data_IF_477693202804
#
_entry.id   IF_477693202804
#
_cell.length_a   1.000
_cell.length_b   1.000
_cell.length_c   1.000
_cell.angle_alpha   90.00
_cell.angle_beta   90.00
_cell.angle_gamma   90.00
#
_symmetry.space_group_name_H-M   'P 1'
#
loop_
_entity.id
_entity.type
_entity.pdbx_description
1 polymer ?
#
# COMPACT_ATOMS: atom_id res chain seq x y z
N UNK A 1 25.98 -34.72 38.39
CA UNK A 1 24.69 -34.65 38.09
C UNK A 1 24.28 -36.45 37.75
N UNK A 2 24.24 -36.64 36.56
CA UNK A 2 23.76 -38.20 36.69
C UNK A 2 24.35 -39.00 37.01
N UNK A 3 25.64 -39.15 37.63
CA UNK A 3 26.03 -40.19 38.52
C UNK A 3 25.70 -40.67 40.30
N UNK A 4 25.22 -38.81 40.19
CA UNK A 4 24.82 -39.08 41.45
C UNK A 4 23.13 -39.71 41.86
N UNK A 5 22.65 -39.58 40.69
CA UNK A 5 21.29 -40.46 40.68
C UNK A 5 21.52 -41.97 40.46
N UNK A 6 22.65 -42.18 40.13
CA UNK A 6 22.50 -43.74 40.04
C UNK A 6 22.52 -44.03 38.66
N UNK A 7 22.50 -43.65 37.93
CA UNK A 7 22.41 -43.17 36.20
C UNK A 7 23.56 -44.07 35.76
N UNK A 8 23.15 -45.49 35.22
CA UNK A 8 24.53 -45.88 34.84
C UNK A 8 24.60 -46.45 33.53
N UNK A 9 23.62 -46.55 32.77
CA UNK A 9 23.25 -46.35 31.45
C UNK A 9 22.25 -45.46 30.55
N UNK A 10 22.60 -45.24 29.56
CA UNK A 10 21.57 -44.28 28.62
C UNK A 10 21.98 -43.84 27.28
N UNK A 11 20.69 -43.60 26.60
CA UNK A 11 20.32 -43.89 24.91
C UNK A 11 20.03 -42.02 24.80
N UNK A 12 20.99 -41.76 23.26
CA UNK A 12 20.33 -40.77 23.66
C UNK A 12 20.72 -40.58 21.67
N UNK A 13 19.04 -39.86 21.15
CA UNK A 13 18.97 -39.72 19.82
C UNK A 13 18.60 -37.91 19.38
N UNK A 14 19.27 -37.73 18.37
CA UNK A 14 19.01 -36.37 18.47
C UNK A 14 17.61 -36.16 17.82
N UNK A 15 16.58 -35.06 17.84
CA UNK A 15 15.74 -34.43 17.64
C UNK A 15 16.25 -33.15 16.19
N UNK A 16 15.87 -33.82 15.00
CA UNK A 16 16.46 -32.60 14.50
C UNK A 16 15.18 -31.53 13.73
N UNK A 17 15.21 -30.68 13.39
CA UNK A 17 14.29 -29.53 12.77
C UNK A 17 14.37 -29.58 11.36
N UNK A 18 13.65 -30.07 10.49
CA UNK A 18 14.32 -30.30 9.17
C UNK A 18 15.67 -30.68 8.95
N UNK A 19 16.20 -29.68 8.22
CA UNK A 19 18.00 -30.37 8.37
C UNK A 19 18.93 -29.64 9.38
N UNK A 20 18.61 -29.31 10.59
CA UNK A 20 19.30 -28.67 11.59
C UNK A 20 19.01 -29.44 12.91
N UNK A 21 20.17 -29.65 13.85
CA UNK A 21 20.07 -30.40 14.82
C UNK A 21 19.17 -29.32 15.57
N UNK A 22 18.39 -29.98 16.66
CA UNK A 22 17.88 -28.69 17.35
C UNK A 22 17.74 -29.33 18.90
N UNK A 23 17.69 -30.60 19.22
CA UNK A 23 18.70 -30.75 20.65
C UNK A 23 18.25 -32.61 20.67
N UNK A 24 18.63 -33.05 22.04
CA UNK A 24 18.72 -34.72 22.29
C UNK A 24 17.52 -34.95 22.93
N UNK A 25 17.14 -36.38 22.75
CA UNK A 25 16.18 -37.18 23.66
C UNK A 25 17.34 -38.14 24.38
N UNK A 26 16.98 -38.43 25.42
CA UNK A 26 18.10 -38.99 26.03
C UNK A 26 17.05 -40.16 27.20
N UNK A 27 16.79 -41.36 26.95
CA UNK A 27 16.76 -42.46 28.05
C UNK A 27 18.05 -42.99 28.72
N UNK A 28 17.81 -42.57 30.47
CA UNK A 28 18.36 -43.31 31.22
C UNK A 28 17.72 -44.83 32.49
N UNK A 29 19.01 -45.21 32.70
CA UNK A 29 18.53 -46.35 33.83
C UNK A 29 19.72 -46.36 34.79
N UNK A 30 19.15 -46.74 35.50
CA UNK A 30 20.31 -47.23 36.76
C UNK A 30 20.58 -48.73 37.44
N UNK A 31 20.12 -49.51 36.01
CA UNK A 31 20.48 -50.91 35.82
C UNK A 31 21.61 -51.26 34.56
N UNK A 32 21.89 -51.68 34.66
CA UNK A 32 23.14 -52.18 33.64
C UNK A 32 22.33 -52.28 32.46
N UNK A 33 21.85 -52.01 31.10
CA UNK A 33 21.64 -52.09 30.14
C UNK A 33 22.35 -51.57 28.65
N UNK A 34 22.13 -52.88 27.82
CA UNK A 34 22.64 -52.45 26.57
C UNK A 34 21.74 -52.06 26.03
N UNK A 35 21.59 -50.97 25.15
CA UNK A 35 20.42 -50.69 23.89
C UNK A 35 20.90 -51.62 22.86
N UNK A 36 19.43 -52.27 22.42
CA UNK A 36 19.26 -52.44 20.90
C UNK A 36 19.32 -51.66 20.17
N UNK A 37 19.40 -52.05 18.68
CA UNK A 37 18.74 -51.36 17.48
C UNK A 37 17.56 -51.25 17.38
N UNK A 38 16.39 -51.97 18.48
CA UNK A 38 14.86 -51.65 18.07
C UNK A 38 14.61 -50.27 19.52
N UNK A 39 15.90 -50.44 20.44
CA UNK A 39 15.70 -49.23 21.32
C UNK A 39 15.95 -48.17 20.90
N UNK A 40 17.04 -48.13 19.77
CA UNK A 40 17.09 -46.96 19.16
C UNK A 40 16.18 -46.13 17.95
N UNK A 41 15.94 -47.39 17.61
CA UNK A 41 14.79 -46.89 15.93
C UNK A 41 13.50 -46.60 17.36
N UNK A 42 13.30 -47.01 18.11
CA UNK A 42 11.90 -46.26 19.18
C UNK A 42 11.79 -45.28 19.19
N UNK A 43 12.60 -44.48 20.58
CA UNK A 43 14.03 -43.63 20.53
C UNK A 43 13.79 -42.44 19.22
N UNK A 44 14.26 -43.10 18.27
CA UNK A 44 14.33 -42.07 16.72
C UNK A 44 12.66 -42.18 16.71
N UNK A 45 11.72 -42.89 16.92
CA UNK A 45 10.65 -42.38 16.25
C UNK A 45 10.02 -41.64 17.05
N UNK A 46 10.24 -41.56 18.50
CA UNK A 46 9.79 -40.55 19.21
C UNK A 46 10.26 -39.24 19.45
N UNK A 47 11.42 -39.26 18.60
CA UNK A 47 12.07 -37.92 18.04
C UNK A 47 11.61 -37.23 17.10
N UNK A 48 11.37 -37.85 15.89
CA UNK A 48 11.04 -37.36 14.62
C UNK A 48 9.14 -36.95 15.11
N UNK A 49 8.66 -37.99 15.91
CA UNK A 49 6.99 -37.39 16.66
C UNK A 49 7.73 -35.71 17.28
N UNK A 50 8.14 -35.26 18.24
CA UNK A 50 8.21 -34.18 18.91
C UNK A 50 8.74 -33.43 17.62
N UNK A 51 9.94 -33.63 16.85
CA UNK A 51 10.35 -32.73 16.07
C UNK A 51 8.86 -32.51 14.70
N UNK A 52 8.06 -33.11 14.64
CA UNK A 52 6.80 -32.79 13.87
C UNK A 52 6.20 -31.89 14.20
N UNK A 53 5.73 -32.21 15.77
CA UNK A 53 4.91 -31.43 16.86
C UNK A 53 5.55 -30.61 17.13
N UNK A 54 6.78 -29.77 17.04
CA UNK A 54 7.36 -29.07 17.52
C UNK A 54 7.52 -28.06 16.39
N UNK A 55 7.58 -28.23 14.97
CA UNK A 55 7.62 -27.67 13.67
C UNK A 55 6.36 -27.03 13.19
N UNK A 56 5.11 -27.98 13.83
CA UNK A 56 3.73 -27.54 13.48
C UNK A 56 3.21 -26.59 14.29
N UNK A 57 3.92 -26.46 15.62
CA UNK A 57 3.38 -25.72 16.90
C UNK A 57 4.32 -23.83 16.55
N UNK A 58 5.59 -24.11 15.87
CA UNK A 58 6.30 -23.00 15.47
C UNK A 58 5.15 -22.53 13.98
N UNK A 59 4.68 -23.07 12.78
CA UNK A 59 4.22 -22.77 11.98
C UNK A 59 2.72 -21.69 12.74
N UNK A 60 2.31 -22.86 13.24
CA UNK A 60 0.54 -22.36 14.19
C UNK A 60 0.79 -20.94 14.78
N UNK A 61 1.98 -21.03 15.71
CA UNK A 61 2.17 -19.79 16.46
C UNK A 61 2.50 -18.54 15.47
N UNK A 62 3.73 -19.05 14.02
CA UNK A 62 3.36 -18.17 13.22
C UNK A 62 2.53 -17.43 12.61
N UNK A 63 1.76 -18.57 11.79
CA UNK A 63 0.21 -18.01 11.66
C UNK A 63 -0.38 -17.04 12.08
N UNK A 64 -0.46 -17.53 13.82
CA UNK A 64 -1.51 -16.77 14.86
C UNK A 64 -1.16 -15.44 14.69
N UNK A 65 0.13 -15.12 14.67
CA UNK A 65 1.15 -14.14 14.62
C UNK A 65 0.87 -12.88 13.58
N UNK A 66 1.14 -13.83 12.54
CA UNK A 66 0.34 -13.25 11.00
C UNK A 66 -0.97 -12.52 11.34
N UNK A 67 -1.91 -13.34 11.71
CA UNK A 67 -2.76 -13.30 11.63
C UNK A 67 -3.08 -12.41 12.50
N UNK A 68 -2.90 -11.87 13.61
CA UNK A 68 -3.25 -10.75 14.42
C UNK A 68 -2.64 -9.56 13.76
N UNK A 69 -1.10 -9.58 13.88
CA UNK A 69 -0.65 -8.24 12.65
C UNK A 69 -1.76 -8.08 11.93
N UNK A 70 -1.94 -8.57 10.52
CA UNK A 70 -3.04 -8.30 9.76
C UNK A 70 -4.14 -7.37 10.18
N UNK A 71 -4.97 -8.06 11.83
CA UNK A 71 -6.26 -7.45 12.06
C UNK A 71 -5.59 -5.87 12.73
N UNK A 72 -4.61 -6.34 13.31
CA UNK A 72 -4.35 -4.70 14.02
C UNK A 72 -3.90 -3.60 12.99
N UNK A 73 -3.23 -4.01 11.52
CA UNK A 73 -3.04 -3.42 10.36
C UNK A 73 -4.82 -2.84 9.98
N UNK A 74 -5.61 -3.87 9.56
CA UNK A 74 -6.91 -3.48 9.48
C UNK A 74 -7.26 -2.35 10.20
N UNK A 75 -7.53 -2.37 11.59
CA UNK A 75 -7.96 -1.50 12.73
C UNK A 75 -7.44 -0.32 12.45
N UNK A 76 -6.38 0.01 12.50
CA UNK A 76 -5.35 1.28 12.19
C UNK A 76 -5.98 1.71 10.78
N UNK A 77 -6.44 0.97 9.58
CA UNK A 77 -6.75 1.79 8.47
C UNK A 77 -8.24 2.24 8.70
N UNK A 78 -8.78 1.59 9.56
CA UNK A 78 -10.39 2.13 10.13
C UNK A 78 -10.05 3.30 10.54
N UNK A 79 -9.61 3.26 11.65
CA UNK A 79 -9.15 4.65 12.56
C UNK A 79 -8.37 5.53 11.48
N UNK A 80 -7.36 5.70 10.94
CA UNK A 80 -7.14 6.80 9.54
C UNK A 80 -8.70 6.87 9.38
N UNK A 81 -9.06 6.21 8.29
CA UNK A 81 -9.78 6.74 7.80
C UNK A 81 -11.36 7.65 8.93
N UNK A 82 -11.48 6.63 9.72
CA UNK A 82 -12.59 7.81 10.91
C UNK A 82 -11.71 9.18 11.18
N UNK A 83 -10.47 9.11 11.44
CA UNK A 83 -10.12 10.12 11.74
C UNK A 83 -10.04 11.43 10.98
N UNK A 84 -9.65 11.30 9.36
CA UNK A 84 -9.97 11.64 8.53
C UNK A 84 -11.26 12.37 8.20
N UNK A 85 -12.62 11.31 8.36
CA UNK A 85 -14.25 11.64 8.36
C UNK A 85 -14.45 13.04 9.60
N UNK A 86 -13.71 12.64 10.61
CA UNK A 86 -14.21 13.97 12.28
C UNK A 86 -13.34 15.38 11.68
N UNK A 87 -12.02 14.99 11.00
CA UNK A 87 -11.04 16.14 10.29
C UNK A 87 -11.75 17.10 9.48
N UNK A 88 -12.45 16.22 8.89
CA UNK A 88 -13.29 17.33 7.33
C UNK A 88 -14.43 17.39 7.86
N UNK A 89 -15.22 17.37 8.85
CA UNK A 89 -16.44 17.53 9.56
C UNK A 89 -16.12 18.88 10.54
N UNK A 90 -15.30 18.79 11.24
CA UNK A 90 -14.48 19.90 11.65
C UNK A 90 -14.53 20.85 10.90
N UNK A 91 -13.44 20.76 9.69
CA UNK A 91 -13.07 21.91 8.95
C UNK A 91 -14.47 22.10 8.25
N UNK A 92 -15.49 21.82 7.76
CA UNK A 92 -16.74 21.58 7.55
C UNK A 92 -17.62 22.70 8.30
N UNK A 93 -17.58 22.69 9.46
CA UNK A 93 -17.70 23.30 10.57
C UNK A 93 -17.09 24.74 10.84
N UNK A 94 -16.28 24.71 10.29
CA UNK A 94 -15.61 25.85 10.43
C UNK A 94 -15.68 27.38 9.40
N UNK A 95 -15.96 26.17 8.20
CA UNK A 95 -16.06 26.98 6.87
C UNK A 95 -17.57 27.66 6.90
N UNK A 96 -18.16 27.08 7.54
CA UNK A 96 -19.63 27.55 7.76
C UNK A 96 -19.78 28.91 8.61
N UNK A 97 -18.61 29.77 9.00
CA UNK A 97 -18.31 30.71 10.17
C UNK A 97 -17.47 31.87 9.15
N UNK A 98 -17.20 31.34 7.98
CA UNK A 98 -16.05 32.04 6.50
C UNK A 98 -17.25 33.05 5.82
N UNK A 99 -17.39 34.17 6.41
CA UNK A 99 -17.88 34.92 5.04
C UNK A 99 -17.10 35.74 3.70
N UNK A 100 -15.52 35.50 3.52
CA UNK A 100 -14.49 35.38 2.69
C UNK A 100 -14.63 34.21 1.24
N UNK A 101 -15.18 34.85 0.23
CA UNK A 101 -15.61 34.01 -0.44
C UNK A 101 -14.13 32.68 -1.16
N UNK A 102 -13.13 33.81 -1.18
CA UNK A 102 -11.25 32.99 -1.24
C UNK A 102 -11.41 31.99 -0.62
N UNK A 103 -11.48 32.32 1.00
CA UNK A 103 -11.02 31.19 2.31
C UNK A 103 -12.26 30.71 2.18
N UNK A 104 -13.50 30.88 2.02
CA UNK A 104 -14.35 29.39 1.50
C UNK A 104 -14.37 28.53 0.58
N UNK A 105 -13.68 29.05 -0.52
CA UNK A 105 -13.26 28.16 -1.31
C UNK A 105 -12.21 27.24 -1.27
N UNK A 106 -11.12 27.92 0.02
CA UNK A 106 -9.61 27.39 -0.17
C UNK A 106 -10.40 25.87 1.07
N UNK A 107 -11.19 26.59 2.19
CA UNK A 107 -11.16 25.31 2.71
C UNK A 107 -12.38 24.06 2.19
N UNK A 108 -13.45 24.36 1.26
CA UNK A 108 -14.09 23.45 0.66
C UNK A 108 -12.89 22.88 0.10
N UNK A 109 -12.20 23.31 -0.90
CA UNK A 109 -10.93 22.27 -1.61
C UNK A 109 -10.03 21.93 -0.80
N UNK A 110 -10.05 22.01 0.82
CA UNK A 110 -9.52 21.12 1.69
C UNK A 110 -10.19 20.07 2.09
N UNK A 111 -11.23 20.24 2.28
CA UNK A 111 -12.52 19.25 2.52
C UNK A 111 -12.65 18.41 1.68
N UNK A 112 -12.35 18.42 0.25
CA UNK A 112 -12.82 17.45 -0.99
C UNK A 112 -11.68 16.72 -0.60
N UNK A 113 -9.97 17.63 -0.99
CA UNK A 113 -8.90 16.97 -0.59
C UNK A 113 -8.92 15.85 0.58
N UNK A 114 -9.20 16.04 1.02
CA UNK A 114 -9.13 15.26 2.68
C UNK A 114 -10.22 13.63 2.43
N UNK A 115 -11.35 14.33 1.77
CA UNK A 115 -12.72 12.81 1.50
C UNK A 115 -11.78 12.20 0.28
N UNK A 116 -11.25 12.68 -0.65
CA UNK A 116 -10.25 12.05 -1.56
C UNK A 116 -9.04 10.71 -0.99
N UNK A 117 -8.18 11.76 -0.14
CA UNK A 117 -7.58 10.64 0.67
C UNK A 117 -8.10 9.45 0.94
N UNK A 118 -9.02 9.98 2.13
CA UNK A 118 -10.06 8.54 2.62
C UNK A 118 -10.52 7.85 2.04
N UNK A 119 -10.87 8.06 0.63
CA UNK A 119 -11.39 7.11 -0.50
C UNK A 119 -10.45 6.11 -0.75
N UNK A 120 -9.14 6.98 -1.19
CA UNK A 120 -7.93 6.29 -1.85
C UNK A 120 -7.91 5.11 -0.59
N UNK A 121 -7.33 5.80 0.66
CA UNK A 121 -6.96 4.92 1.38
C UNK A 121 -7.75 3.59 1.96
N UNK A 122 -9.50 3.89 1.76
CA UNK A 122 -10.43 2.81 1.87
C UNK A 122 -10.06 1.84 0.72
N UNK A 123 -9.90 2.14 -0.61
CA UNK A 123 -9.61 1.57 -1.60
C UNK A 123 -8.74 -0.05 -1.50
N UNK A 124 -7.41 1.12 -1.39
CA UNK A 124 -6.11 0.60 -1.07
C UNK A 124 -5.79 -0.88 0.14
N UNK A 125 -7.02 -0.52 1.14
CA UNK A 125 -6.64 -1.02 2.78
C UNK A 125 -8.29 -2.15 2.70
N UNK A 126 -9.02 -1.96 1.34
CA UNK A 126 -10.48 -2.21 1.86
C UNK A 126 -10.13 -4.19 1.15
N UNK A 127 -9.28 -4.75 0.65
CA UNK A 127 -8.92 -5.74 -0.82
C UNK A 127 -8.65 -6.32 0.78
N UNK A 128 -8.59 -8.11 0.70
CA UNK A 128 -8.11 -8.50 1.58
C UNK A 128 -6.77 -9.09 1.26
N UNK A 129 -6.45 -8.66 0.18
CA UNK A 129 -4.95 -9.10 -0.41
C UNK A 129 -4.13 -7.56 -0.25
N UNK A 130 -4.00 -7.46 1.24
CA UNK A 130 -2.92 -6.31 1.20
C UNK A 130 -1.51 -6.03 0.53
N UNK A 131 -1.00 -7.34 0.06
CA UNK A 131 0.24 -7.42 -0.70
C UNK A 131 0.46 -6.86 -2.13
N UNK A 132 -0.80 -6.42 -2.75
CA UNK A 132 -0.95 -6.02 -4.27
C UNK A 132 -2.08 -5.21 -4.54
N UNK A 133 -1.87 -4.11 -4.59
CA UNK A 133 -2.80 -3.31 -5.06
C UNK A 133 -2.89 -2.91 -7.24
N UNK A 134 -4.22 -3.12 -7.52
CA UNK A 134 -4.73 -2.85 -8.40
C UNK A 134 -5.11 -1.44 -8.96
N UNK A 135 -3.45 -1.06 -9.68
CA UNK A 135 -3.79 0.29 -9.61
C UNK A 135 -4.51 0.78 -11.19
N UNK A 136 -4.64 -0.49 -11.97
CA UNK A 136 -5.72 0.03 -13.32
C UNK A 136 -6.96 0.29 -12.79
N UNK A 137 -7.99 -0.86 -11.99
CA UNK A 137 -9.05 -0.69 -11.19
C UNK A 137 -9.28 0.35 -10.74
N UNK A 138 -8.36 0.82 -9.69
CA UNK A 138 -8.43 1.90 -9.12
C UNK A 138 -8.70 3.05 -10.10
N UNK A 139 -7.81 2.97 -11.36
CA UNK A 139 -7.95 4.56 -11.70
C UNK A 139 -9.31 4.07 -12.78
N UNK A 140 -9.69 3.32 -13.50
CA UNK A 140 -11.10 3.19 -13.93
C UNK A 140 -12.02 3.69 -13.06
N UNK A 141 -12.35 3.71 -11.63
CA UNK A 141 -13.16 3.58 -10.06
C UNK A 141 -12.84 5.37 -10.72
N UNK A 142 -11.61 5.78 -10.40
CA UNK A 142 -11.56 7.15 -9.88
C UNK A 142 -11.98 8.32 -11.20
N UNK A 143 -11.74 7.95 -12.42
CA UNK A 143 -12.34 8.39 -13.24
C UNK A 143 -14.19 8.61 -13.60
N UNK A 144 -14.47 6.88 -13.34
CA UNK A 144 -15.77 6.94 -13.24
C UNK A 144 -16.53 7.89 -12.04
N UNK A 145 -15.76 8.03 -10.78
CA UNK A 145 -16.24 9.00 -10.02
C UNK A 145 -16.56 10.80 -10.12
N UNK A 146 -15.31 10.72 -11.54
CA UNK A 146 -15.34 12.51 -11.67
C UNK A 146 -16.03 12.50 -12.86
N UNK A 147 -16.41 11.43 -14.11
CA UNK A 147 -17.79 11.86 -14.77
C UNK A 147 -19.06 11.97 -13.99
N UNK A 148 -19.07 10.83 -13.24
CA UNK A 148 -20.65 11.18 -12.72
C UNK A 148 -20.30 12.92 -11.73
N UNK A 149 -19.78 13.45 -11.37
CA UNK A 149 -19.74 14.85 -10.91
C UNK A 149 -19.73 15.63 -11.24
N UNK A 150 -19.68 15.70 -12.92
CA UNK A 150 -19.23 16.37 -14.04
C UNK A 150 -20.36 16.25 -15.24
N UNK A 151 -21.28 15.39 -14.63
CA UNK A 151 -21.87 14.79 -15.96
C UNK A 151 -23.28 15.64 -16.85
N UNK A 152 -22.60 16.91 -17.13
CA UNK A 152 -24.28 17.67 -17.48
C UNK A 152 -23.45 19.14 -18.97
N UNK A 153 -21.98 19.32 -18.58
CA UNK A 153 -20.90 20.29 -19.47
C UNK A 153 -20.23 19.24 -20.12
N UNK A 154 -19.40 18.37 -20.10
CA UNK A 154 -18.27 17.91 -20.81
C UNK A 154 -18.00 16.77 -20.82
N UNK A 155 -18.28 16.59 -22.69
CA UNK A 155 -18.35 15.78 -23.14
C UNK A 155 -16.90 14.46 -23.42
N UNK A 156 -16.59 14.01 -21.56
CA UNK A 156 -15.13 13.59 -21.59
C UNK A 156 -14.70 12.02 -22.14
N UNK A 157 -13.67 12.10 -22.60
CA UNK A 157 -13.16 10.90 -24.13
C UNK A 157 -11.93 10.71 -22.35
N UNK A 158 -11.50 9.16 -22.60
CA UNK A 158 -10.61 8.88 -21.28
C UNK A 158 -9.86 7.88 -22.25
N UNK A 159 -8.50 7.46 -21.89
CA UNK A 159 -8.04 6.15 -22.03
C UNK A 159 -6.69 5.94 -20.99
N UNK A 160 -6.76 5.06 -20.93
CA UNK A 160 -6.30 4.24 -19.66
C UNK A 160 -5.01 2.92 -20.03
N UNK A 161 -4.00 3.25 -19.99
CA UNK A 161 -3.23 2.97 -20.89
C UNK A 161 -1.76 2.02 -19.25
N UNK A 162 -2.43 1.00 -18.38
CA UNK A 162 -1.61 0.95 -17.50
C UNK A 162 -1.20 -0.55 -17.33
N UNK A 163 -0.10 -0.41 -17.47
CA UNK A 163 0.76 -1.83 -17.67
C UNK A 163 0.39 -2.93 -16.35
N UNK A 164 1.11 -4.12 -16.37
CA UNK A 164 0.84 -4.89 -15.45
C UNK A 164 1.61 -4.81 -13.94
N UNK A 165 1.71 -3.56 -13.40
CA UNK A 165 2.77 -3.68 -12.33
C UNK A 165 2.37 -3.61 -11.18
N UNK A 166 3.04 -4.46 -10.08
CA UNK A 166 2.69 -4.40 -9.03
C UNK A 166 3.61 -3.58 -8.32
N UNK A 167 2.50 -2.65 -7.91
CA UNK A 167 3.14 -1.99 -6.37
C UNK A 167 2.55 -2.22 -4.99
N UNK A 168 3.87 -2.05 -4.15
CA UNK A 168 3.62 -2.24 -2.93
C UNK A 168 3.09 -1.04 -2.45
N UNK A 169 2.39 -1.27 -1.08
CA UNK A 169 0.78 -0.26 -1.06
C UNK A 169 2.10 1.14 -0.27
N UNK A 170 3.20 1.34 -0.21
CA UNK A 170 3.79 2.51 0.27
C UNK A 170 4.21 3.59 -1.13
N UNK A 171 3.97 2.78 -2.34
CA UNK A 171 4.50 3.20 -3.35
C UNK A 171 2.60 3.49 -4.33
N UNK A 172 1.82 2.53 -4.02
CA UNK A 172 0.80 2.62 -4.98
C UNK A 172 -0.28 4.28 -4.55
N UNK A 173 -0.44 4.13 -3.11
CA UNK A 173 -0.96 5.33 -2.49
C UNK A 173 -0.72 6.94 -2.75
N UNK A 174 0.30 7.19 -2.42
CA UNK A 174 1.12 8.19 -3.24
C UNK A 174 1.02 8.40 -4.57
N UNK A 175 1.04 7.51 -5.55
CA UNK A 175 0.71 7.53 -6.72
C UNK A 175 -0.91 7.63 -7.03
N UNK A 176 -1.69 7.27 -6.63
CA UNK A 176 -3.14 7.17 -6.40
C UNK A 176 -3.56 8.34 -5.77
N UNK A 177 -3.16 9.13 -4.89
CA UNK A 177 -3.33 10.84 -4.76
C UNK A 177 -2.64 11.85 -5.92
N UNK A 178 -1.58 11.59 -6.60
CA UNK A 178 -0.56 12.23 -7.59
C UNK A 178 -1.78 12.11 -8.44
N UNK A 179 -2.55 10.88 -8.81
CA UNK A 179 -3.55 10.74 -10.11
C UNK A 179 -4.48 12.00 -9.60
N UNK A 180 -5.29 11.69 -8.46
CA UNK A 180 -6.57 11.82 -8.04
C UNK A 180 -6.04 14.01 -8.09
N UNK A 181 -4.93 14.49 -8.07
CA UNK A 181 -5.07 15.75 -8.00
C UNK A 181 -4.63 15.98 -9.50
N UNK A 182 -3.69 15.65 -10.02
CA UNK A 182 -3.75 15.65 -11.78
C UNK A 182 -5.26 15.34 -12.01
N UNK A 183 -5.76 15.07 -12.07
CA UNK A 183 -7.20 14.66 -12.53
C UNK A 183 -7.97 15.83 -12.05
N UNK A 184 -8.01 16.18 -10.88
CA UNK A 184 -8.82 17.14 -10.45
C UNK A 184 -8.03 18.39 -11.21
N UNK A 185 -6.87 18.63 -11.37
CA UNK A 185 -6.46 20.08 -11.99
C UNK A 185 -7.23 20.10 -13.50
N UNK A 186 -7.05 18.62 -14.26
CA UNK A 186 -7.61 18.63 -15.82
C UNK A 186 -8.41 19.40 -15.33
N UNK A 187 -9.70 18.44 -14.77
CA UNK A 187 -11.06 18.47 -15.16
C UNK A 187 -11.30 20.21 -14.67
N UNK A 188 -11.05 21.07 -13.49
CA UNK A 188 -11.08 22.30 -13.32
C UNK A 188 -10.60 23.06 -14.11
N UNK A 189 -9.19 22.85 -15.04
CA UNK A 189 -8.29 23.93 -15.29
C UNK A 189 -8.17 23.60 -17.37
N UNK A 190 -8.23 22.65 -17.25
CA UNK A 190 -8.13 22.03 -18.92
C UNK A 190 -9.36 22.34 -19.88
N UNK A 191 -10.11 22.07 -19.56
CA UNK A 191 -11.39 22.04 -20.31
C UNK A 191 -12.51 23.37 -19.86
N UNK A 192 -11.78 24.51 -19.40
CA UNK A 192 -12.79 25.91 -19.20
C UNK A 192 -13.75 25.75 -20.73
N UNK A 193 -14.90 26.17 -20.53
CA UNK A 193 -15.73 26.97 -22.21
C UNK A 193 -15.33 25.78 -22.97
N UNK A 194 -15.06 24.59 -22.46
CA UNK A 194 -14.90 23.67 -23.56
C UNK A 194 -15.73 22.17 -23.78
N UNK A 195 -16.63 22.09 -24.61
CA UNK A 195 -17.54 20.81 -24.60
C UNK A 195 -17.47 19.35 -24.70
N UNK A 196 -15.85 19.10 -25.18
CA UNK A 196 -15.46 17.95 -25.12
C UNK A 196 -14.09 18.05 -24.63
N UNK A 197 -13.62 16.84 -24.14
CA UNK A 197 -12.01 16.99 -23.73
C UNK A 197 -11.95 15.37 -23.93
N UNK A 198 -10.10 15.32 -23.79
CA UNK A 198 -10.08 13.72 -23.78
C UNK A 198 -8.67 14.33 -22.73
N UNK A 199 -8.48 12.40 -21.94
CA UNK A 199 -7.72 12.45 -21.03
C UNK A 199 -7.10 11.21 -21.36
N UNK A 200 -5.41 10.67 -21.18
CA UNK A 200 -4.95 9.70 -21.44
C UNK A 200 -4.19 9.83 -20.07
N UNK A 201 -3.59 8.47 -19.37
CA UNK A 201 -3.52 8.02 -18.40
C UNK A 201 -2.56 6.85 -18.72
N UNK A 202 -1.14 7.07 -18.39
CA UNK A 202 -0.16 5.62 -18.13
C UNK A 202 0.65 5.70 -17.73
N UNK A 203 0.66 4.20 -16.79
CA UNK A 203 1.61 3.82 -15.99
C UNK A 203 2.49 2.71 -16.27
N UNK A 204 3.66 2.34 -16.75
CA UNK A 204 4.17 1.81 -16.93
C UNK A 204 5.71 1.68 -16.26
N UNK A 205 6.36 0.62 -16.59
CA UNK A 205 7.72 0.27 -15.53
C UNK A 205 8.94 0.36 -17.00
N UNK A 206 9.75 1.48 -16.75
CA UNK A 206 10.90 1.32 -17.86
C UNK A 206 12.64 1.00 -16.94
N UNK A 207 13.28 0.00 -17.61
CA UNK A 207 14.59 -0.64 -16.73
C UNK A 207 14.01 -0.88 -15.13
N UNK A 208 14.51 0.44 -14.54
CA UNK A 208 14.39 0.50 -13.10
C UNK A 208 13.83 1.50 -12.53
N UNK A 209 13.12 2.52 -13.18
CA UNK A 209 11.79 3.35 -13.04
C UNK A 209 10.62 2.96 -13.02
N UNK A 210 9.37 3.76 -12.55
CA UNK A 210 8.31 3.56 -12.88
C UNK A 210 7.67 5.29 -13.25
N UNK A 211 6.64 5.12 -14.11
CA UNK A 211 6.62 6.44 -15.05
C UNK A 211 5.09 6.31 -14.80
N UNK A 212 4.47 7.46 -14.09
CA UNK A 212 3.12 7.96 -13.88
C UNK A 212 2.82 9.16 -15.29
N UNK A 213 1.84 8.96 -15.86
CA UNK A 213 1.39 9.94 -16.59
C UNK A 213 0.51 10.49 -16.66
N UNK A 214 0.11 11.47 -17.07
CA UNK A 214 -1.21 11.98 -17.01
C UNK A 214 -1.20 13.25 -17.76
N UNK A 215 -1.81 13.36 -19.46
CA UNK A 215 -2.08 13.86 -20.31
C UNK A 215 -3.35 14.65 -20.69
N UNK A 216 -3.87 15.75 -20.87
CA UNK A 216 -5.02 16.20 -21.59
C UNK A 216 -4.71 17.00 -22.85
N UNK A 217 -5.98 17.33 -23.32
CA UNK A 217 -6.32 17.71 -24.76
C UNK A 217 -6.51 19.43 -24.16
N UNK A 218 -6.55 20.22 -23.46
CA UNK A 218 -6.78 21.13 -22.50
C UNK A 218 -6.53 22.21 -23.14
N UNK A 219 -6.42 23.50 -22.40
CA UNK A 219 -5.96 24.77 -22.90
C UNK A 219 -4.26 24.59 -22.18
N UNK A 220 -3.84 24.05 -21.54
CA UNK A 220 -2.20 24.05 -21.14
C UNK A 220 -2.38 25.12 -19.71
N UNK A 221 -0.78 25.05 -18.84
CA UNK A 221 -0.91 25.43 -18.16
C UNK A 221 -0.25 27.50 -18.76
N UNK A 222 -0.46 28.67 -18.61
CA UNK A 222 -0.09 29.78 -18.69
C UNK A 222 1.56 29.40 -19.39
N UNK A 223 2.25 30.64 -19.90
CA UNK A 223 3.27 30.29 -20.21
C UNK A 223 4.39 31.26 -19.32
N UNK A 224 3.83 31.84 -18.20
CA UNK A 224 4.83 32.00 -16.89
C UNK A 224 3.92 30.66 -15.79
N UNK A 225 3.91 29.46 -16.26
CA UNK A 225 3.89 28.82 -15.42
C UNK A 225 5.24 27.91 -14.71
N UNK A 226 5.59 28.68 -13.37
CA UNK A 226 6.36 27.75 -12.68
C UNK A 226 5.84 27.05 -11.68
N UNK A 227 6.42 25.87 -11.44
CA UNK A 227 6.47 24.83 -10.78
C UNK A 227 6.78 25.05 -9.14
N UNK A 228 8.10 25.65 -9.26
CA UNK A 228 8.72 26.03 -8.11
C UNK A 228 8.27 27.48 -7.50
N UNK A 229 7.23 28.17 -8.54
CA UNK A 229 7.37 29.52 -7.64
C UNK A 229 6.05 29.54 -7.39
N UNK A 230 5.12 28.35 -7.66
CA UNK A 230 3.26 27.95 -7.87
C UNK A 230 3.21 27.83 -6.17
N UNK A 231 2.12 28.42 -5.60
CA UNK A 231 1.72 28.73 -4.17
C UNK A 231 0.64 27.70 -3.96
N UNK A 232 -0.06 27.00 -5.45
CA UNK A 232 -1.46 26.23 -4.86
C UNK A 232 -0.93 24.60 -4.38
N UNK A 233 -1.83 24.55 -3.44
CA UNK A 233 -2.26 23.31 -2.42
C UNK A 233 -1.56 22.40 -2.92
N UNK A 234 -2.06 21.96 -4.31
CA UNK A 234 -2.30 20.41 -5.24
C UNK A 234 -0.98 20.59 -5.64
N UNK A 235 0.11 21.33 -5.94
CA UNK A 235 1.32 21.73 -6.65
C UNK A 235 2.03 21.29 -4.92
N UNK A 236 2.19 21.65 -4.30
CA UNK A 236 2.74 21.23 -3.06
C UNK A 236 2.50 20.30 -2.93
N UNK A 237 1.54 19.77 -2.56
CA UNK A 237 0.81 17.94 -2.39
C UNK A 237 1.74 17.17 -3.36
N UNK A 238 1.28 17.11 -5.05
CA UNK A 238 2.11 16.37 -5.71
C UNK A 238 3.42 16.31 -5.62
N UNK A 239 4.17 17.81 -5.73
CA UNK A 239 5.64 17.63 -4.86
C UNK A 239 5.92 16.59 -4.04
N UNK A 240 5.17 17.07 -2.74
CA UNK A 240 6.08 16.13 -1.54
C UNK A 240 5.53 14.66 -1.69
N UNK A 241 4.28 14.08 -2.06
CA UNK A 241 3.92 12.59 -2.85
C UNK A 241 5.22 12.16 -3.64
N UNK A 242 5.70 13.12 -4.82
CA UNK A 242 6.46 12.78 -5.40
C UNK A 242 7.99 12.44 -4.91
N UNK A 243 8.43 13.46 -4.07
CA UNK A 243 9.95 13.48 -3.18
C UNK A 243 9.85 11.87 -2.09
N UNK A 244 8.35 11.34 -1.89
CA UNK A 244 8.46 10.19 -1.16
C UNK A 244 8.75 9.40 -1.55
N UNK A 245 7.75 9.02 -3.14
CA UNK A 245 8.74 8.35 -3.95
C UNK A 245 9.64 8.27 -4.57
N UNK A 246 10.89 9.19 -3.89
CA UNK A 246 11.92 9.40 -4.18
C UNK A 246 12.00 9.34 -5.91
N UNK A 247 11.09 10.08 -6.18
CA UNK A 247 11.22 10.08 -7.62
C UNK A 247 11.67 11.89 -7.87
N UNK A 248 11.09 12.29 -9.67
CA UNK A 248 10.78 13.73 -9.99
C UNK A 248 9.35 13.81 -10.62
N UNK A 249 9.01 14.87 -11.05
CA UNK A 249 7.60 15.57 -11.49
C UNK A 249 8.09 16.54 -12.70
N UNK A 250 7.74 16.40 -13.59
CA UNK A 250 7.69 17.36 -14.79
C UNK A 250 6.30 17.71 -15.24
N UNK A 251 6.25 18.71 -16.07
CA UNK A 251 4.85 19.14 -16.63
C UNK A 251 5.47 20.05 -18.22
N UNK A 252 4.60 19.50 -19.11
CA UNK A 252 4.88 20.58 -20.59
C UNK A 252 3.89 20.66 -20.87
N UNK A 253 3.82 21.41 -22.00
CA UNK A 253 2.40 22.08 -22.35
C UNK A 253 2.26 20.97 -23.84
N UNK A 254 1.89 20.42 -24.14
CA UNK A 254 1.92 19.43 -25.49
C UNK A 254 0.59 19.58 -26.00
N UNK A 255 0.04 20.14 -26.53
CA UNK A 255 -1.35 20.56 -26.83
C UNK A 255 -2.36 20.03 -25.75
N UNK A 256 -2.23 20.86 -24.82
CA UNK A 256 -2.89 20.49 -23.70
C UNK A 256 -1.56 20.27 -22.33
N UNK A 257 -2.03 20.05 -20.88
CA UNK A 257 -1.09 19.66 -20.05
C UNK A 257 -1.08 17.98 -20.18
N UNK A 258 0.54 17.84 -19.91
CA UNK A 258 1.45 16.35 -19.77
C UNK A 258 2.00 16.72 -18.38
N UNK A 259 1.71 15.72 -17.93
CA UNK A 259 2.34 15.89 -16.28
C UNK A 259 2.87 14.22 -16.40
N UNK A 260 4.57 14.24 -16.20
CA UNK A 260 5.65 13.22 -15.67
C UNK A 260 5.98 13.06 -14.28
N UNK A 261 5.85 11.67 -13.63
CA UNK A 261 6.02 11.21 -13.00
C UNK A 261 6.87 10.37 -12.63
N UNK A 262 8.39 10.45 -12.66
CA UNK A 262 9.57 8.83 -13.14
C UNK A 262 9.77 9.08 -11.34
N UNK A 263 9.44 7.67 -10.86
CA UNK A 263 9.96 7.46 -9.40
C UNK A 263 10.39 5.92 -9.22
N UNK A 264 11.44 5.38 -8.84
CA UNK A 264 11.87 3.79 -8.59
C UNK A 264 11.29 2.87 -7.62
N UNK A 265 10.04 3.26 -6.95
CA UNK A 265 9.20 2.05 -6.66
C UNK A 265 10.24 1.99 -5.46
N UNK A 266 9.27 1.42 -4.21
CA UNK A 266 10.13 1.06 -3.21
C UNK A 266 10.00 -0.72 -3.13
#
# INVERSE_FOLDING_TARGET
MLLDHGIISGLCVLIYLKDKPWGILCAHCNKHKVFSVKDINFCQSIANILSYSIVRKEEEQTRRNLDEKSTLLKEIHHRVKNNLQIISALIGLQAEKISDKAALEAFEETIYRIKALALVHEEMYGTDNLSQIDFHEYTENLIASFINLHNNKLNLRYKIDIENVQLAIDTALPCALILNELLSNALKHAFIEKTEGEILISLFKETDYYILEVKDNGVGFPSDFDMKSTKSLGMVLINALTKQLLGNVEFKNENGTKAKVTFKGK
#
